data_IF_769337988683
#
_entry.id   IF_769337988683
#
_cell.length_a   1.000
_cell.length_b   1.000
_cell.length_c   1.000
_cell.angle_alpha   90.00
_cell.angle_beta   90.00
_cell.angle_gamma   90.00
#
_symmetry.space_group_name_H-M   'P 1'
#
loop_
_entity.id
_entity.type
_entity.pdbx_description
1 polymer ?
#
# COMPACT_ATOMS: atom_id res chain seq x y z
N UNK A 1 9.26 -34.93 22.68
CA UNK A 1 10.75 -35.16 23.56
C UNK A 1 12.44 -34.86 22.69
N UNK A 2 12.63 -36.12 22.21
CA UNK A 2 13.81 -36.26 21.58
C UNK A 2 14.10 -35.14 20.32
N UNK A 3 13.52 -34.14 19.78
CA UNK A 3 13.02 -33.33 19.01
C UNK A 3 13.54 -31.96 19.77
N UNK A 4 12.74 -31.88 20.87
CA UNK A 4 13.38 -30.59 21.55
C UNK A 4 14.29 -30.53 22.26
N UNK A 5 15.15 -32.22 22.81
CA UNK A 5 16.39 -32.02 23.30
C UNK A 5 17.16 -31.96 22.11
N UNK A 6 17.22 -31.95 21.31
CA UNK A 6 17.72 -32.07 19.96
C UNK A 6 18.23 -30.36 19.73
N UNK A 7 17.38 -29.84 19.46
CA UNK A 7 17.02 -27.90 19.36
C UNK A 7 17.49 -27.51 20.54
N UNK A 8 17.22 -27.77 21.79
CA UNK A 8 17.47 -27.28 22.90
C UNK A 8 18.99 -27.19 23.29
N UNK A 9 19.54 -28.56 23.02
CA UNK A 9 20.74 -28.39 23.02
C UNK A 9 21.76 -28.03 21.80
N UNK A 10 20.93 -27.70 20.54
CA UNK A 10 22.10 -27.09 19.12
C UNK A 10 21.84 -25.67 20.02
N UNK A 11 20.86 -24.77 20.21
CA UNK A 11 20.43 -23.40 21.22
C UNK A 11 21.44 -22.98 22.05
N UNK A 12 21.73 -24.15 23.05
CA UNK A 12 22.62 -24.10 23.76
C UNK A 12 23.77 -23.95 23.48
N UNK A 13 24.35 -25.02 22.66
CA UNK A 13 25.60 -24.95 21.58
C UNK A 13 25.92 -23.52 21.27
N UNK A 14 24.83 -23.08 20.47
CA UNK A 14 25.30 -22.03 19.08
C UNK A 14 25.14 -20.31 20.10
N UNK A 15 24.66 -20.16 21.43
CA UNK A 15 24.49 -19.07 22.25
C UNK A 15 26.06 -19.35 22.75
N UNK A 16 26.27 -20.37 23.57
CA UNK A 16 27.80 -20.84 24.05
C UNK A 16 28.92 -20.22 23.27
N UNK A 17 28.84 -21.10 21.94
CA UNK A 17 30.17 -21.23 21.16
C UNK A 17 30.47 -19.22 20.34
N UNK A 18 29.22 -19.01 19.98
CA UNK A 18 28.95 -17.83 19.08
C UNK A 18 27.96 -16.35 19.68
N UNK A 19 27.34 -16.96 20.63
CA UNK A 19 26.48 -15.46 21.63
C UNK A 19 24.91 -15.56 20.47
N UNK A 20 24.43 -14.39 20.88
CA UNK A 20 23.09 -13.55 20.32
C UNK A 20 23.14 -13.77 19.01
N UNK A 21 24.24 -13.05 18.64
CA UNK A 21 24.26 -12.56 17.37
C UNK A 21 24.53 -13.80 15.96
N UNK A 22 24.88 -14.61 16.53
CA UNK A 22 24.21 -15.82 15.96
C UNK A 22 23.33 -16.57 15.65
N UNK A 23 22.42 -15.58 15.88
CA UNK A 23 20.87 -16.87 16.25
C UNK A 23 20.12 -15.74 15.87
N UNK A 24 19.18 -15.74 14.68
CA UNK A 24 18.42 -15.23 13.80
C UNK A 24 16.68 -15.97 14.31
N UNK A 25 15.55 -15.01 14.82
CA UNK A 25 14.74 -14.92 14.98
C UNK A 25 13.53 -14.38 14.18
N UNK A 26 12.74 -15.33 13.79
CA UNK A 26 11.44 -15.17 13.15
C UNK A 26 10.40 -15.62 13.16
N UNK A 27 9.40 -15.26 13.36
CA UNK A 27 7.84 -15.84 13.52
C UNK A 27 7.02 -14.92 12.69
N UNK A 28 6.52 -15.54 11.93
CA UNK A 28 5.60 -14.17 11.05
C UNK A 28 4.08 -15.19 10.98
N UNK A 29 3.19 -15.18 12.17
CA UNK A 29 2.20 -15.42 12.54
C UNK A 29 0.80 -14.31 12.43
N UNK A 30 0.80 -14.12 10.81
CA UNK A 30 -0.07 -13.30 10.21
C UNK A 30 -1.46 -14.03 11.04
N UNK A 31 -2.15 -12.30 11.86
CA UNK A 31 -3.34 -12.60 12.25
C UNK A 31 -3.78 -13.59 13.42
N UNK A 32 -2.47 -13.97 13.78
CA UNK A 32 -2.52 -14.65 15.31
C UNK A 32 -3.00 -14.37 16.35
N UNK A 33 -4.35 -14.91 16.91
CA UNK A 33 -5.11 -14.65 17.69
C UNK A 33 -4.98 -15.05 18.97
N UNK A 34 -4.89 -13.19 20.06
CA UNK A 34 -4.48 -13.03 21.31
C UNK A 34 -2.95 -13.12 21.58
N UNK A 35 -2.49 -12.96 22.69
CA UNK A 35 -1.29 -12.90 23.54
C UNK A 35 -0.36 -14.31 23.11
N UNK A 36 -1.59 -15.22 24.10
CA UNK A 36 -1.06 -16.52 23.99
C UNK A 36 -0.87 -17.49 23.24
N UNK A 37 -1.68 -17.01 22.36
CA UNK A 37 -1.00 -18.06 20.77
C UNK A 37 -0.28 -17.01 19.64
N UNK A 38 -0.17 -15.88 20.14
CA UNK A 38 1.13 -15.56 19.17
C UNK A 38 2.45 -15.89 18.99
N UNK A 39 2.50 -17.04 18.09
CA UNK A 39 3.78 -17.18 17.75
C UNK A 39 5.17 -16.41 17.82
N UNK A 40 4.64 -15.57 17.35
CA UNK A 40 5.71 -14.28 17.41
C UNK A 40 6.23 -13.72 18.77
N UNK A 41 5.02 -13.66 19.96
CA UNK A 41 5.82 -13.01 21.20
C UNK A 41 5.77 -14.62 21.83
N UNK A 42 5.80 -15.37 21.81
CA UNK A 42 6.39 -16.74 22.39
C UNK A 42 8.00 -16.90 22.07
N UNK A 43 8.07 -16.77 20.88
CA UNK A 43 9.54 -17.07 20.06
C UNK A 43 10.72 -16.42 21.00
N UNK A 44 9.73 -14.47 20.44
CA UNK A 44 10.84 -13.57 21.22
C UNK A 44 11.04 -13.89 22.50
N UNK A 45 9.87 -13.93 23.21
CA UNK A 45 10.08 -14.37 24.87
C UNK A 45 10.82 -15.57 25.22
N UNK A 46 11.25 -16.40 24.46
CA UNK A 46 12.16 -17.45 24.63
C UNK A 46 13.43 -16.66 24.21
N UNK A 47 13.53 -16.34 23.34
CA UNK A 47 14.99 -15.84 22.52
C UNK A 47 15.58 -14.79 23.68
N UNK A 48 14.44 -13.81 23.85
CA UNK A 48 15.33 -13.20 24.50
C UNK A 48 15.63 -13.62 26.49
N UNK A 49 14.88 -14.26 26.56
CA UNK A 49 15.03 -14.87 27.80
C UNK A 49 16.98 -16.09 27.95
N UNK A 50 16.69 -16.69 26.15
CA UNK A 50 18.11 -17.18 26.08
C UNK A 50 19.18 -16.12 25.77
N UNK A 51 19.17 -14.94 25.91
CA UNK A 51 20.61 -14.19 25.99
C UNK A 51 19.97 -12.69 24.84
N UNK A 52 18.75 -12.82 24.01
CA UNK A 52 18.84 -12.06 23.10
C UNK A 52 18.98 -12.77 21.46
N UNK A 53 18.54 -12.25 20.36
CA UNK A 53 18.54 -12.76 19.13
C UNK A 53 18.69 -11.44 18.01
N UNK A 54 18.85 -11.73 16.51
CA UNK A 54 18.96 -10.85 15.97
C UNK A 54 17.44 -10.99 15.35
N UNK A 55 16.82 -9.95 15.27
CA UNK A 55 15.39 -9.97 14.18
C UNK A 55 15.19 -9.12 13.04
N UNK A 56 14.72 -9.35 12.03
CA UNK A 56 14.27 -8.35 11.14
C UNK A 56 13.41 -7.14 11.29
N UNK A 57 13.75 -5.81 10.45
CA UNK A 57 13.01 -4.78 11.24
C UNK A 57 12.35 -4.75 9.66
N UNK A 58 11.02 -4.10 10.35
CA UNK A 58 10.46 -3.75 9.26
C UNK A 58 9.16 -5.84 8.89
N UNK A 59 8.33 -5.08 8.01
CA UNK A 59 8.19 -6.91 7.21
C UNK A 59 8.26 -6.54 5.32
N UNK A 60 8.07 -7.58 5.00
CA UNK A 60 8.52 -7.76 3.51
C UNK A 60 6.95 -6.91 2.71
N UNK A 61 5.90 -6.94 3.35
CA UNK A 61 4.75 -6.18 3.02
C UNK A 61 4.32 -4.53 2.74
N UNK A 62 5.03 -4.23 3.79
CA UNK A 62 4.91 -2.50 4.14
C UNK A 62 6.36 -1.84 4.86
N UNK A 63 7.35 -2.44 4.19
CA UNK A 63 8.70 -2.10 4.87
C UNK A 63 9.48 -0.83 4.25
N UNK A 64 8.72 -0.79 3.06
CA UNK A 64 9.24 0.87 2.04
C UNK A 64 8.37 1.89 2.73
N UNK A 65 7.00 1.63 2.46
CA UNK A 65 6.23 2.37 3.10
C UNK A 65 6.40 2.85 4.17
N UNK A 66 6.64 2.24 5.24
CA UNK A 66 6.58 2.31 6.40
C UNK A 66 8.36 3.00 6.85
N UNK A 67 8.77 2.98 6.19
CA UNK A 67 9.94 4.22 6.00
C UNK A 67 9.78 5.55 5.35
N UNK A 68 9.04 5.62 4.63
CA UNK A 68 9.15 6.40 4.02
C UNK A 68 8.18 7.62 4.38
N UNK A 69 6.54 7.06 5.06
CA UNK A 69 5.21 7.74 5.49
C UNK A 69 5.70 8.27 6.52
N UNK A 70 6.48 8.70 7.19
CA UNK A 70 6.75 9.32 8.38
C UNK A 70 6.99 11.00 7.69
N UNK A 71 7.99 10.78 6.83
CA UNK A 71 8.38 11.93 5.93
C UNK A 71 7.69 12.44 4.69
N UNK A 72 6.59 11.66 5.01
CA UNK A 72 5.79 12.15 3.75
C UNK A 72 4.21 13.01 4.73
N UNK A 73 3.80 12.24 5.04
CA UNK A 73 2.56 12.39 6.44
C UNK A 73 2.90 12.55 7.56
N UNK A 74 4.49 12.35 7.87
CA UNK A 74 4.00 12.66 9.50
C UNK A 74 4.03 11.43 10.28
N UNK A 75 3.59 10.30 10.04
CA UNK A 75 3.43 9.28 10.28
C UNK A 75 3.78 8.00 9.70
N UNK A 76 4.58 7.05 10.38
CA UNK A 76 4.44 5.36 9.93
C UNK A 76 3.19 4.74 9.95
N UNK A 77 1.87 4.96 10.32
CA UNK A 77 0.68 4.28 10.20
C UNK A 77 -0.33 5.22 9.79
N UNK A 78 -0.84 5.41 9.21
CA UNK A 78 -1.54 6.53 8.56
C UNK A 78 -3.16 5.96 8.82
N UNK A 79 -4.23 6.70 9.11
CA UNK A 79 -5.33 6.22 9.68
C UNK A 79 -6.07 6.04 8.73
N UNK A 80 -6.77 5.02 8.06
CA UNK A 80 -7.55 4.69 7.03
C UNK A 80 -9.00 5.59 7.00
N UNK A 81 -9.38 6.16 6.13
CA UNK A 81 -11.22 6.16 6.18
C UNK A 81 -11.84 5.31 6.53
N UNK A 82 -13.07 5.02 7.59
CA UNK A 82 -13.85 4.36 7.74
C UNK A 82 -15.00 3.87 6.18
N UNK A 83 -15.03 2.71 5.85
CA UNK A 83 -15.88 2.44 4.81
C UNK A 83 -17.24 3.02 4.78
N UNK A 84 -18.16 3.31 5.73
CA UNK A 84 -19.66 4.11 6.04
C UNK A 84 -18.87 5.27 5.33
N UNK A 85 -17.61 6.08 5.66
CA UNK A 85 -17.43 7.15 5.08
C UNK A 85 -17.16 7.31 3.59
N UNK A 86 -16.49 5.98 3.07
CA UNK A 86 -16.69 5.88 1.54
C UNK A 86 -18.24 5.95 1.08
N UNK A 87 -18.54 5.26 1.58
CA UNK A 87 -19.83 4.66 0.70
C UNK A 87 -20.61 5.68 0.75
N UNK A 88 -20.90 6.48 1.76
CA UNK A 88 -21.69 7.62 2.55
C UNK A 88 -21.50 8.86 1.15
N UNK A 89 -19.55 9.14 1.08
CA UNK A 89 -19.40 10.47 0.73
C UNK A 89 -18.33 10.63 -0.82
N UNK A 90 -18.06 9.11 -0.99
CA UNK A 90 -17.44 8.99 -2.45
C UNK A 90 -18.28 9.18 -3.50
N UNK A 91 -18.16 9.91 -4.55
CA UNK A 91 -18.56 9.81 -5.99
C UNK A 91 -18.01 8.91 -6.59
N UNK A 92 -16.87 8.71 -6.32
CA UNK A 92 -15.60 7.69 -7.17
C UNK A 92 -15.04 6.81 -5.99
N UNK A 93 -14.37 5.48 -6.68
CA UNK A 93 -13.52 4.50 -5.55
C UNK A 93 -12.43 4.22 -6.31
N UNK A 94 -11.61 4.12 -6.19
CA UNK A 94 -10.41 3.54 -6.86
C UNK A 94 -9.65 2.55 -6.06
N UNK A 95 -10.00 1.18 -6.80
CA UNK A 95 -8.97 -0.11 -6.39
C UNK A 95 -7.85 -0.11 -7.49
N UNK A 96 -6.89 0.56 -6.35
CA UNK A 96 -5.21 0.55 -7.48
C UNK A 96 -4.26 -0.01 -6.75
N UNK A 97 -4.00 -1.51 -7.48
CA UNK A 97 -3.35 -2.56 -6.85
C UNK A 97 -3.85 -3.64 -6.20
N UNK A 98 -5.06 -3.61 -5.53
CA UNK A 98 -6.31 -4.41 -4.51
C UNK A 98 -7.08 -5.14 -4.79
N UNK A 99 -7.18 -5.69 -4.10
CA UNK A 99 -8.37 -6.96 -4.26
C UNK A 99 -9.44 -7.21 -3.02
N UNK A 100 -9.91 -6.76 -2.71
CA UNK A 100 -10.59 -6.71 -1.50
C UNK A 100 -11.61 -8.00 -1.15
N UNK A 101 -12.10 -8.43 -2.27
CA UNK A 101 -13.19 -9.35 -2.33
C UNK A 101 -12.14 -10.64 -1.67
N UNK A 102 -10.62 -10.50 -2.44
CA UNK A 102 -10.18 -11.65 -2.00
C UNK A 102 -8.69 -11.50 -0.91
N UNK A 103 -8.55 -10.81 -0.57
CA UNK A 103 -7.80 -9.91 0.37
C UNK A 103 -7.95 -10.07 1.37
N UNK A 104 -9.21 -9.08 2.16
CA UNK A 104 -10.15 -8.99 3.26
C UNK A 104 -11.00 -9.81 3.81
N UNK A 105 -10.68 -10.94 3.47
CA UNK A 105 -11.57 -12.24 4.61
C UNK A 105 -11.90 -11.65 5.38
N UNK A 106 -10.81 -11.08 6.84
CA UNK A 106 -10.71 -10.16 7.73
C UNK A 106 -10.04 -8.79 7.67
N UNK A 107 -10.79 -8.05 8.04
CA UNK A 107 -10.41 -6.53 8.22
C UNK A 107 -9.21 -6.41 9.05
N UNK A 108 -7.44 -5.63 8.68
CA UNK A 108 -6.71 -5.94 8.94
C UNK A 108 -6.57 -5.51 10.65
N UNK A 109 -7.43 -4.19 11.16
CA UNK A 109 -7.22 -4.13 12.69
C UNK A 109 -8.71 -3.82 13.44
N UNK A 110 -9.52 -5.02 12.74
CA UNK A 110 -10.65 -5.39 13.17
C UNK A 110 -11.00 -6.61 13.06
N UNK A 111 -11.91 -7.39 13.96
CA UNK A 111 -12.18 -9.01 13.62
C UNK A 111 -13.35 -8.78 12.52
N UNK A 112 -13.52 -7.89 11.79
CA UNK A 112 -14.97 -7.67 11.43
C UNK A 112 -15.06 -8.58 10.35
N UNK A 113 -15.56 -9.46 9.77
CA UNK A 113 -15.59 -10.32 8.06
C UNK A 113 -16.96 -9.81 7.29
N UNK A 114 -16.24 -8.49 7.26
CA UNK A 114 -17.77 -7.52 6.22
C UNK A 114 -17.11 -6.61 5.16
N UNK A 115 -16.29 -7.47 5.13
CA UNK A 115 -15.19 -6.94 3.63
C UNK A 115 -16.52 -6.92 2.45
N UNK A 116 -17.25 -7.77 1.88
CA UNK A 116 -17.97 -8.08 1.41
C UNK A 116 -19.51 -7.74 1.23
N UNK A 117 -20.18 -7.24 2.30
CA UNK A 117 -20.97 -6.33 2.83
C UNK A 117 -20.73 -5.01 2.32
N UNK A 118 -19.37 -4.44 2.34
CA UNK A 118 -18.81 -2.95 2.37
C UNK A 118 -19.26 -3.28 0.24
N UNK A 119 -18.33 -3.67 -0.22
CA UNK A 119 -18.25 -3.85 -1.47
C UNK A 119 -19.80 -4.11 -1.87
N UNK A 120 -20.51 -4.80 -1.91
CA UNK A 120 -22.17 -4.67 -2.29
C UNK A 120 -22.78 -3.36 -2.35
N UNK A 121 -22.32 -3.15 -0.57
CA UNK A 121 -22.75 -1.37 -0.56
C UNK A 121 -22.59 -0.13 -1.24
N UNK A 122 -21.00 -0.43 -2.11
CA UNK A 122 -20.53 0.13 -3.05
C UNK A 122 -21.56 0.43 -4.11
N UNK A 123 -21.92 -1.17 -4.63
CA UNK A 123 -22.36 -1.41 -5.85
C UNK A 123 -24.00 -1.28 -5.83
N UNK A 124 -24.98 -0.92 -4.53
CA UNK A 124 -26.16 -1.19 -4.51
C UNK A 124 -26.33 0.40 -4.27
N UNK A 125 -25.67 1.60 -3.90
CA UNK A 125 -25.54 3.24 -3.97
C UNK A 125 -25.58 3.46 -5.12
N UNK A 126 -24.46 2.05 -6.28
CA UNK A 126 -24.04 2.80 -7.86
C UNK A 126 -23.02 3.69 -7.89
N UNK A 127 -21.86 4.24 -6.44
CA UNK A 127 -20.85 4.15 -6.95
C UNK A 127 -19.75 4.41 -7.70
N UNK A 128 -19.36 5.39 -8.49
CA UNK A 128 -18.42 4.92 -9.66
C UNK A 128 -17.27 4.06 -9.35
N UNK A 129 -17.18 3.36 -9.88
CA UNK A 129 -15.63 2.14 -9.63
C UNK A 129 -14.55 2.27 -10.63
N UNK A 130 -13.21 2.29 -10.38
CA UNK A 130 -12.54 2.19 -10.96
C UNK A 130 -11.28 1.31 -10.52
N UNK A 131 -11.05 0.45 -11.34
CA UNK A 131 -9.55 -0.90 -10.89
C UNK A 131 -8.42 -0.31 -11.85
N UNK A 132 -7.57 0.08 -11.04
CA UNK A 132 -6.36 -0.16 -11.96
C UNK A 132 -5.27 -1.12 -11.28
N UNK A 133 -5.15 -2.39 -12.15
CA UNK A 133 -4.41 -3.60 -11.92
C UNK A 133 -3.88 -4.33 -12.75
N UNK A 134 -2.93 -4.66 -13.09
CA UNK A 134 -2.47 -5.55 -14.39
C UNK A 134 -3.29 -6.86 -14.44
N UNK A 135 -3.73 -6.79 -13.76
CA UNK A 135 -4.99 -8.23 -13.96
C UNK A 135 -6.44 -7.61 -13.82
N UNK A 136 -7.32 -8.19 -14.85
CA UNK A 136 -8.48 -7.60 -13.54
C UNK A 136 -9.18 -8.74 -12.48
N UNK A 137 -9.47 -7.56 -11.60
CA UNK A 137 -9.33 -8.67 -10.09
C UNK A 137 -11.34 -8.99 -9.61
N UNK A 138 -11.14 -9.45 -8.61
CA UNK A 138 -12.55 -10.46 -8.68
C UNK A 138 -13.52 -9.29 -8.08
N UNK A 139 -13.27 -8.10 -7.20
CA UNK A 139 -13.32 -7.09 -6.79
C UNK A 139 -14.00 -6.18 -8.05
N UNK A 140 -13.43 -5.86 -9.26
CA UNK A 140 -13.24 -5.35 -10.48
C UNK A 140 -14.47 -5.83 -10.87
N UNK A 141 -14.52 -7.23 -11.28
CA UNK A 141 -15.67 -7.49 -12.23
C UNK A 141 -17.01 -7.65 -11.16
N UNK A 142 -16.96 -7.75 -10.21
CA UNK A 142 -18.14 -7.88 -9.26
C UNK A 142 -18.73 -6.70 -9.00
N UNK A 143 -18.45 -5.88 -9.13
CA UNK A 143 -18.45 -3.95 -9.02
C UNK A 143 -18.74 -3.53 -10.36
N UNK A 144 -18.56 -3.99 -11.87
CA UNK A 144 -18.54 -3.54 -12.88
C UNK A 144 -17.46 -2.23 -13.17
N UNK A 145 -16.31 -2.28 -12.85
CA UNK A 145 -15.49 -1.35 -12.22
C UNK A 145 -14.78 -1.11 -14.04
N UNK A 146 -14.15 0.67 -14.12
CA UNK A 146 -13.74 0.41 -15.44
C UNK A 146 -12.33 -0.02 -15.39
N UNK A 147 -11.91 -0.72 -15.52
CA UNK A 147 -10.14 -1.61 -15.50
C UNK A 147 -9.62 -0.70 -16.33
N UNK A 148 -8.33 -0.48 -15.88
CA UNK A 148 -7.14 0.12 -16.09
C UNK A 148 -5.69 -1.20 -16.02
N UNK A 149 -5.05 -1.26 -17.12
CA UNK A 149 -3.85 -2.51 -17.17
C UNK A 149 -3.07 -2.12 -16.86
N UNK A 150 -2.27 -1.19 -16.02
CA UNK A 150 -0.96 -0.60 -16.25
C UNK A 150 0.22 -1.94 -16.13
N UNK A 151 1.15 -1.52 -17.47
CA UNK A 151 2.24 -3.10 -16.62
C UNK A 151 2.80 -2.91 -15.40
N UNK A 152 2.81 -4.15 -14.76
CA UNK A 152 3.66 -4.08 -13.15
C UNK A 152 4.88 -3.31 -13.17
N UNK A 153 5.06 -2.71 -11.75
CA UNK A 153 5.93 -1.61 -11.50
C UNK A 153 6.18 -0.01 -12.50
N UNK A 154 4.87 -0.13 -12.74
CA UNK A 154 5.13 1.29 -13.65
C UNK A 154 4.08 2.30 -12.63
N UNK A 155 3.63 1.55 -11.99
CA UNK A 155 2.66 2.39 -11.31
C UNK A 155 3.02 4.33 -11.27
N UNK A 156 4.27 4.71 -10.53
CA UNK A 156 4.67 5.88 -10.41
C UNK A 156 4.96 6.75 -11.86
N UNK A 157 4.71 5.93 -12.43
CA UNK A 157 4.77 6.39 -14.58
C UNK A 157 3.87 6.77 -14.58
N UNK A 158 2.70 6.45 -14.30
CA UNK A 158 1.67 6.46 -14.39
C UNK A 158 0.93 7.99 -13.27
N UNK A 159 1.08 7.90 -12.78
CA UNK A 159 0.99 8.85 -11.58
C UNK A 159 1.50 10.27 -11.53
N UNK A 160 2.77 10.01 -12.04
CA UNK A 160 3.47 11.45 -12.62
C UNK A 160 3.00 12.10 -13.75
N UNK A 161 2.50 11.18 -14.83
CA UNK A 161 1.91 11.67 -15.85
C UNK A 161 0.44 12.66 -15.94
N UNK A 162 -0.12 11.94 -14.84
CA UNK A 162 -1.05 12.59 -13.87
C UNK A 162 -1.14 13.59 -13.47
N UNK A 163 -0.18 13.59 -12.88
CA UNK A 163 0.35 15.15 -11.97
C UNK A 163 0.90 16.38 -13.04
N UNK A 164 1.62 15.95 -14.17
CA UNK A 164 1.55 16.83 -15.74
C UNK A 164 0.82 17.03 -16.04
N UNK A 165 -0.47 16.18 -16.04
CA UNK A 165 -1.45 16.80 -17.22
C UNK A 165 -2.20 17.93 -16.16
N UNK A 166 -2.34 18.19 -14.65
CA UNK A 166 -3.11 18.95 -13.47
C UNK A 166 -2.49 20.17 -13.69
N UNK A 167 -1.12 19.82 -13.44
CA UNK A 167 -0.48 21.14 -13.75
C UNK A 167 -0.37 21.60 -15.05
N UNK A 168 0.17 21.37 -16.09
CA UNK A 168 0.15 21.59 -17.62
C UNK A 168 -1.99 22.45 -17.38
N UNK A 169 -2.80 21.50 -17.29
CA UNK A 169 -3.92 21.96 -17.55
C UNK A 169 -4.50 23.22 -16.54
N UNK A 170 -3.70 23.60 -15.62
CA UNK A 170 -4.05 24.63 -14.34
C UNK A 170 -4.73 24.07 -13.06
N UNK A 171 -4.93 22.93 -13.25
CA UNK A 171 -5.80 22.12 -12.05
C UNK A 171 -5.28 21.93 -11.12
N UNK A 172 -3.84 21.73 -10.95
CA UNK A 172 -3.29 21.62 -9.62
C UNK A 172 -3.50 22.79 -8.59
N UNK A 173 -4.05 22.19 -7.76
CA UNK A 173 -4.48 22.97 -6.35
C UNK A 173 -3.53 23.89 -5.68
N UNK A 174 -2.28 24.66 -6.24
CA UNK A 174 -1.60 25.66 -5.39
C UNK A 174 -2.02 26.27 -4.38
N UNK A 175 -2.80 26.65 -3.96
CA UNK A 175 -2.96 27.32 -3.11
C UNK A 175 -2.76 25.82 -1.57
N UNK A 176 -3.45 24.76 -1.48
CA UNK A 176 -3.04 23.53 -1.05
C UNK A 176 -1.53 22.94 -0.92
N UNK A 177 -0.96 22.82 -2.00
CA UNK A 177 0.50 22.47 -1.99
C UNK A 177 1.34 23.54 -1.43
N UNK A 178 1.05 24.67 -1.13
CA UNK A 178 1.69 26.00 -0.73
C UNK A 178 1.70 25.82 0.68
N UNK A 179 0.38 25.44 1.36
CA UNK A 179 -0.44 25.53 2.89
C UNK A 179 0.05 24.13 3.19
N UNK A 180 0.09 23.04 2.39
CA UNK A 180 -0.17 21.61 3.36
C UNK A 180 0.83 20.74 2.68
N UNK A 181 1.98 21.01 1.60
CA UNK A 181 2.98 20.24 1.26
C UNK A 181 4.29 20.99 0.86
N UNK A 182 5.61 20.16 1.59
CA UNK A 182 6.97 20.59 0.97
C UNK A 182 7.48 19.99 0.08
N UNK A 183 8.20 20.47 -0.82
CA UNK A 183 8.82 19.37 -1.76
C UNK A 183 7.98 19.84 -3.19
N UNK A 184 6.98 20.53 -3.34
CA UNK A 184 6.26 20.62 -4.47
C UNK A 184 7.07 21.53 -5.66
N UNK A 185 7.97 22.64 -5.57
CA UNK A 185 8.78 23.63 -6.44
C UNK A 185 9.64 22.46 -7.11
N UNK A 186 10.60 21.05 -6.29
CA UNK A 186 11.41 20.52 -6.51
C UNK A 186 10.84 19.15 -7.57
N UNK A 187 9.65 18.47 -7.19
CA UNK A 187 9.31 17.59 -8.01
C UNK A 187 7.82 18.03 -8.75
N UNK A 188 8.10 19.48 -8.78
CA UNK A 188 7.13 20.08 -10.17
C UNK A 188 8.06 20.23 -10.99
N UNK A 189 9.76 20.78 -10.53
CA UNK A 189 10.88 20.94 -11.62
C UNK A 189 10.88 19.32 -12.75
N UNK A 190 11.02 18.53 -11.71
CA UNK A 190 11.28 16.80 -12.02
C UNK A 190 9.94 16.50 -13.06
N UNK A 191 8.59 17.13 -12.50
CA UNK A 191 7.74 16.46 -13.58
C UNK A 191 7.33 17.10 -14.81
N UNK A 192 7.64 18.57 -15.33
CA UNK A 192 7.97 19.51 -16.05
C UNK A 192 8.90 19.38 -16.54
N UNK A 193 9.89 18.72 -16.73
CA UNK A 193 11.26 18.48 -16.85
C UNK A 193 12.62 19.14 -17.10
N UNK A 194 12.25 20.48 -16.15
CA UNK A 194 13.29 21.27 -16.01
C UNK A 194 14.55 21.05 -15.38
N UNK A 195 14.24 19.90 -14.56
CA UNK A 195 15.95 19.23 -14.05
C UNK A 195 16.21 17.94 -15.19
N UNK A 196 15.64 17.37 -15.72
CA UNK A 196 16.21 16.48 -16.33
C UNK A 196 16.09 16.59 -18.08
N UNK A 197 15.45 17.54 -18.39
CA UNK A 197 14.99 17.43 -19.73
C UNK A 197 14.01 16.95 -20.02
N UNK A 198 13.42 15.81 -19.50
CA UNK A 198 12.00 15.09 -19.99
C UNK A 198 10.23 15.60 -19.47
N UNK A 199 9.89 16.27 -19.95
CA UNK A 199 8.52 15.88 -19.08
C UNK A 199 7.69 14.81 -19.20
N UNK A 200 7.17 14.74 -17.94
CA UNK A 200 6.50 13.59 -17.83
C UNK A 200 5.12 13.28 -17.79
N UNK A 201 5.11 13.79 -19.50
CA UNK A 201 3.68 14.10 -19.83
C UNK A 201 2.91 12.64 -19.62
N UNK A 202 1.27 12.51 -20.37
CA UNK A 202 0.69 11.56 -20.17
C UNK A 202 1.12 10.41 -21.47
N UNK A 203 1.58 11.16 -22.67
CA UNK A 203 2.87 10.04 -23.45
C UNK A 203 3.58 9.52 -22.79
N UNK A 204 4.60 10.36 -22.29
CA UNK A 204 5.91 9.79 -21.54
C UNK A 204 5.56 8.45 -20.30
N UNK A 205 4.15 8.78 -20.06
CA UNK A 205 3.69 7.84 -18.90
C UNK A 205 3.17 6.73 -20.00
N UNK A 206 2.61 6.55 -20.83
CA UNK A 206 1.59 5.65 -21.84
C UNK A 206 2.77 4.53 -22.39
N UNK A 207 3.68 5.43 -22.66
CA UNK A 207 5.25 4.31 -23.32
C UNK A 207 5.31 3.62 -22.08
N UNK A 208 5.75 3.99 -21.10
CA UNK A 208 6.11 2.99 -19.60
C UNK A 208 5.02 1.72 -19.42
N UNK A 209 3.55 2.59 -19.35
CA UNK A 209 2.50 1.76 -18.56
C UNK A 209 2.01 0.93 -19.59
N UNK A 210 2.11 1.24 -21.14
CA UNK A 210 0.98 0.65 -21.58
C UNK A 210 0.31 0.91 -21.58
N UNK A 211 -0.91 2.20 -20.95
CA UNK A 211 -2.02 2.64 -20.90
C UNK A 211 -2.00 4.03 -21.82
N UNK A 212 -3.11 4.02 -22.93
CA UNK A 212 -3.35 4.85 -23.56
C UNK A 212 -3.12 6.43 -22.66
N UNK A 213 -2.47 6.98 -23.32
CA UNK A 213 -2.30 8.70 -22.57
C UNK A 213 -3.57 9.36 -22.89
N UNK A 214 -4.48 9.39 -23.31
CA UNK A 214 -6.23 10.35 -23.58
C UNK A 214 -6.95 8.89 -21.76
N UNK A 215 -6.46 8.19 -21.68
CA UNK A 215 -7.01 7.11 -20.22
C UNK A 215 -6.48 7.73 -19.48
N UNK A 216 -4.96 8.23 -19.10
CA UNK A 216 -4.24 8.60 -17.64
C UNK A 216 -4.41 9.78 -18.03
N UNK A 217 -5.23 10.92 -18.84
CA UNK A 217 -5.32 12.23 -18.70
C UNK A 217 -7.04 12.33 -18.37
N UNK A 218 -7.80 11.55 -18.72
CA UNK A 218 -9.29 11.30 -18.22
C UNK A 218 -9.36 10.94 -16.68
N UNK A 219 -8.15 10.27 -16.40
CA UNK A 219 -8.34 9.52 -15.36
C UNK A 219 -8.12 10.52 -14.29
N UNK A 220 -6.85 11.48 -14.66
CA UNK A 220 -6.28 12.35 -13.71
C UNK A 220 -7.56 13.93 -13.74
N UNK A 221 -7.91 13.82 -14.81
CA UNK A 221 -9.28 14.91 -14.53
C UNK A 221 -10.62 14.40 -13.62
N UNK A 222 -10.99 13.32 -13.80
CA UNK A 222 -11.76 12.71 -12.91
C UNK A 222 -11.37 12.32 -11.67
N UNK A 223 -10.69 12.29 -11.47
CA UNK A 223 -9.81 12.23 -9.74
C UNK A 223 -9.95 13.66 -9.39
N UNK A 224 -9.71 14.73 -10.08
CA UNK A 224 -9.84 16.16 -9.72
C UNK A 224 -10.96 16.64 -9.96
N UNK A 225 -12.19 16.46 -10.26
CA UNK A 225 -13.27 16.70 -10.35
C UNK A 225 -14.58 16.02 -9.21
N UNK A 226 -13.98 14.67 -9.09
CA UNK A 226 -14.96 13.91 -8.22
C UNK A 226 -14.97 13.64 -6.62
N UNK A 227 -15.19 13.74 -5.96
CA UNK A 227 -14.67 13.25 -4.60
C UNK A 227 -14.48 11.28 -4.67
N UNK A 228 -13.20 11.66 -4.90
CA UNK A 228 -12.63 10.12 -4.84
C UNK A 228 -11.50 9.97 -3.51
N UNK A 229 -11.74 8.39 -3.69
CA UNK A 229 -10.95 7.36 -2.28
C UNK A 229 -10.55 6.37 -2.97
#
# INVERSE_FOLDING_TARGET
EKALDLVAGEMKRVYKDYGPSAVFGRSYGWMSTGRVNAAINLQQRLLNLCGGFIQCENSYSTAAISKILPYVVGTGDPRSTSWDVVIGHSERVVFWGCDPLVTNDIDWHTTIHNATGYIRALRDKGVTTISINPVQTDTAEYLGSEWIAPRPGTDCAMMLGMMHELEATGKADHAFLEKCCSGWKELRAYIMGDEDGVAKTPEWAAEKTGVPAERIRKLAHDLHEHRTM
#
